data_IF_783118759535
#
_entry.id   IF_783118759535
#
_cell.length_a   1.000
_cell.length_b   1.000
_cell.length_c   1.000
_cell.angle_alpha   90.00
_cell.angle_beta   90.00
_cell.angle_gamma   90.00
#
_symmetry.space_group_name_H-M   'P 1'
#
loop_
_entity.id
_entity.type
_entity.pdbx_description
1 polymer ?
#
# COMPACT_ATOMS: atom_id res chain seq x y z
N UNK A 1 13.47 -3.33 28.65
CA UNK A 1 12.43 -3.51 27.02
C UNK A 1 13.65 -3.58 25.77
N UNK A 2 13.21 -4.86 25.44
CA UNK A 2 14.07 -5.16 24.33
C UNK A 2 12.97 -5.31 23.41
N UNK A 3 13.08 -4.50 22.07
CA UNK A 3 13.08 -4.44 20.59
C UNK A 3 13.41 -4.73 19.73
N UNK A 4 13.02 -5.51 18.99
CA UNK A 4 13.91 -6.07 17.77
C UNK A 4 13.11 -6.13 16.58
N UNK A 5 13.94 -5.10 15.66
CA UNK A 5 13.37 -5.10 14.31
C UNK A 5 13.80 -5.67 13.35
N UNK A 6 13.18 -6.60 13.09
CA UNK A 6 14.08 -7.53 11.62
C UNK A 6 12.83 -7.26 10.17
N UNK A 7 13.44 -6.82 9.35
CA UNK A 7 13.48 -6.16 7.52
C UNK A 7 13.49 -6.98 6.81
N UNK A 8 13.58 -7.64 5.64
CA UNK A 8 14.24 -7.99 4.44
C UNK A 8 13.18 -7.02 2.87
N UNK A 9 13.81 -7.15 2.25
CA UNK A 9 13.52 -6.33 0.82
C UNK A 9 14.14 -6.99 -0.11
N UNK A 10 13.27 -7.21 -1.30
CA UNK A 10 13.74 -8.33 -2.29
C UNK A 10 13.14 -7.15 -3.52
N UNK A 11 13.77 -6.35 -4.70
CA UNK A 11 13.40 -6.46 -5.63
C UNK A 11 13.75 -7.11 -6.57
N UNK A 12 13.13 -7.20 -7.98
CA UNK A 12 13.54 -7.95 -9.30
C UNK A 12 12.75 -6.60 -10.12
N UNK A 13 13.70 -6.12 -11.24
CA UNK A 13 13.12 -5.46 -12.08
C UNK A 13 13.55 -5.55 -13.48
N UNK A 14 12.98 -6.06 -13.96
CA UNK A 14 13.23 -6.64 -15.89
C UNK A 14 12.94 -5.59 -16.87
N UNK A 15 13.33 -5.22 -17.98
CA UNK A 15 13.30 -4.57 -18.93
C UNK A 15 13.16 -5.54 -20.24
N UNK A 16 12.25 -5.71 -21.31
CA UNK A 16 12.42 -5.99 -22.65
C UNK A 16 11.95 -4.98 -23.75
N UNK A 17 12.81 -4.77 -25.01
CA UNK A 17 12.17 -4.19 -25.69
C UNK A 17 11.88 -4.69 -27.30
N UNK A 18 11.11 -5.25 -27.10
CA UNK A 18 10.77 -6.35 -28.25
C UNK A 18 10.44 -5.88 -29.83
N UNK A 19 10.24 -4.30 -29.63
CA UNK A 19 10.38 -3.42 -31.12
C UNK A 19 10.65 -2.23 -30.34
N UNK A 20 11.13 -1.21 -31.28
CA UNK A 20 11.64 0.50 -31.25
C UNK A 20 10.99 0.70 -30.10
N UNK A 21 9.65 0.68 -30.76
CA UNK A 21 8.83 1.80 -29.84
C UNK A 21 8.16 1.05 -28.71
N UNK A 22 8.18 -0.04 -28.27
CA UNK A 22 7.56 -0.55 -27.39
C UNK A 22 8.59 -1.23 -26.30
N UNK A 23 8.38 -1.09 -24.68
CA UNK A 23 9.27 -1.37 -23.45
C UNK A 23 7.87 -1.68 -22.77
N UNK A 24 8.43 -3.37 -22.37
CA UNK A 24 7.81 -3.77 -21.39
C UNK A 24 8.37 -3.84 -20.19
N UNK A 25 8.16 -3.61 -18.78
CA UNK A 25 8.96 -3.52 -17.81
C UNK A 25 8.27 -4.38 -16.37
N UNK A 26 8.59 -5.30 -16.36
CA UNK A 26 8.26 -6.38 -15.00
C UNK A 26 9.19 -5.66 -13.66
N UNK A 27 8.07 -5.89 -12.64
CA UNK A 27 8.49 -5.14 -11.49
C UNK A 27 7.88 -6.54 -10.42
N UNK A 28 8.59 -7.10 -9.42
CA UNK A 28 8.52 -8.01 -8.55
C UNK A 28 8.92 -7.35 -7.38
N UNK A 29 8.10 -7.28 -6.22
CA UNK A 29 9.01 -6.51 -4.90
C UNK A 29 7.75 -7.67 -3.92
N UNK A 30 8.83 -7.80 -2.95
CA UNK A 30 8.45 -9.12 -1.44
C UNK A 30 9.12 -7.98 -0.72
N UNK A 31 8.37 -7.71 -0.10
CA UNK A 31 9.01 -7.55 2.05
C UNK A 31 8.13 -8.31 2.87
N UNK A 32 9.43 -8.10 3.63
CA UNK A 32 8.81 -8.53 5.15
C UNK A 32 9.30 -8.02 6.27
N UNK A 33 8.24 -7.55 7.04
CA UNK A 33 8.99 -6.71 8.58
C UNK A 33 8.40 -7.83 9.85
N UNK A 34 8.96 -7.93 10.62
CA UNK A 34 9.52 -8.38 12.11
C UNK A 34 9.50 -7.49 12.70
N UNK A 35 8.20 -7.30 13.95
CA UNK A 35 8.67 -6.54 15.10
C UNK A 35 8.57 -7.43 16.40
N UNK A 36 9.33 -7.69 17.37
CA UNK A 36 9.30 -8.45 18.41
C UNK A 36 9.51 -7.37 19.53
N UNK A 37 8.95 -7.21 20.21
CA UNK A 37 8.80 -6.39 21.61
C UNK A 37 8.51 -7.07 22.58
N UNK A 38 9.68 -7.19 23.74
CA UNK A 38 9.36 -7.97 25.17
C UNK A 38 9.56 -6.94 26.32
N UNK A 39 8.95 -6.96 27.67
CA UNK A 39 8.84 -5.73 27.97
C UNK A 39 8.80 -6.63 29.45
N UNK A 40 9.85 -6.53 30.78
CA UNK A 40 9.55 -6.41 31.94
C UNK A 40 9.24 -5.32 32.84
N UNK A 41 8.48 -5.49 33.79
CA UNK A 41 8.60 -4.24 34.51
C UNK A 41 9.17 -5.45 36.23
N UNK A 42 9.90 -4.81 36.72
CA UNK A 42 9.79 -5.28 37.98
C UNK A 42 8.99 -5.03 39.30
N UNK A 43 9.13 -5.37 40.21
CA UNK A 43 8.23 -5.12 41.21
C UNK A 43 8.23 -3.68 42.06
N UNK A 44 9.83 -3.22 41.48
CA UNK A 44 9.65 -2.18 42.36
C UNK A 44 9.54 -0.64 41.22
N UNK A 45 9.23 -1.06 40.29
CA UNK A 45 9.06 0.19 39.23
C UNK A 45 7.88 0.73 39.44
N UNK A 46 7.42 1.80 39.07
CA UNK A 46 5.97 2.19 38.68
C UNK A 46 4.83 1.42 38.21
N UNK A 47 5.12 0.81 37.45
CA UNK A 47 4.47 0.17 36.31
C UNK A 47 4.45 -1.25 37.00
N UNK A 48 4.93 -2.03 38.00
CA UNK A 48 5.49 -3.44 38.27
C UNK A 48 5.24 -3.50 39.69
N UNK A 49 5.18 -2.60 40.44
CA UNK A 49 4.61 -2.63 41.70
C UNK A 49 3.26 -2.49 42.03
N UNK A 50 2.64 -3.27 43.11
CA UNK A 50 1.32 -3.38 43.40
C UNK A 50 0.52 -2.59 42.57
N UNK A 51 -1.22 -2.92 41.95
CA UNK A 51 -1.19 -4.18 42.40
C UNK A 51 -0.83 -5.40 41.62
N UNK A 52 0.24 -5.26 40.60
CA UNK A 52 0.18 -5.91 39.47
C UNK A 52 2.17 -7.41 39.53
N UNK A 53 2.56 -6.49 41.06
CA UNK A 53 3.67 -7.59 41.41
C UNK A 53 4.11 -8.09 40.59
N UNK A 54 4.94 -7.36 39.65
CA UNK A 54 5.87 -7.77 38.50
C UNK A 54 4.76 -7.73 36.78
N UNK A 55 5.22 -7.34 35.78
CA UNK A 55 4.54 -6.88 34.28
C UNK A 55 5.25 -7.67 33.85
N UNK A 56 5.04 -8.64 32.73
CA UNK A 56 5.76 -9.42 31.68
C UNK A 56 5.06 -8.81 30.40
N UNK A 57 4.96 -8.26 29.10
CA UNK A 57 4.63 -8.28 28.03
C UNK A 57 5.46 -9.38 26.87
N UNK A 58 5.23 -10.40 26.07
CA UNK A 58 5.74 -10.34 24.41
C UNK A 58 4.46 -10.28 23.17
N UNK A 59 4.87 -9.37 22.60
CA UNK A 59 4.51 -9.07 21.23
C UNK A 59 5.30 -9.37 20.19
N UNK A 60 4.49 -10.04 19.10
CA UNK A 60 5.26 -10.06 17.96
C UNK A 60 4.51 -9.51 16.68
N UNK A 61 4.33 -8.55 16.16
CA UNK A 61 3.95 -7.96 14.55
C UNK A 61 4.61 -8.42 13.53
N UNK A 62 4.04 -8.57 12.41
CA UNK A 62 4.82 -9.35 11.12
C UNK A 62 3.41 -8.78 10.38
N UNK A 63 4.52 -8.45 8.90
CA UNK A 63 3.80 -7.98 7.61
C UNK A 63 4.43 -8.49 6.38
N UNK A 64 3.99 -8.96 5.37
CA UNK A 64 4.36 -9.85 4.31
C UNK A 64 4.01 -8.85 3.15
N UNK A 65 4.10 -8.54 2.16
CA UNK A 65 3.99 -7.63 1.09
C UNK A 65 4.49 -8.45 -0.11
N UNK A 66 3.72 -8.31 -1.42
CA UNK A 66 3.82 -8.72 -2.30
C UNK A 66 3.58 -8.25 -3.53
N UNK A 67 4.59 -7.52 -4.33
CA UNK A 67 4.05 -6.74 -5.51
C UNK A 67 4.29 -7.00 -6.89
N UNK A 68 3.19 -6.74 -7.97
CA UNK A 68 3.89 -7.43 -9.24
C UNK A 68 3.21 -6.67 -9.88
N UNK A 69 3.78 -6.24 -10.69
CA UNK A 69 3.95 -5.05 -11.41
C UNK A 69 4.39 -5.62 -13.28
N UNK A 70 3.49 -5.36 -13.78
CA UNK A 70 3.89 -5.13 -15.70
C UNK A 70 3.29 -3.90 -16.42
N UNK A 71 4.03 -3.43 -17.18
CA UNK A 71 3.97 -2.42 -17.23
C UNK A 71 4.37 -2.40 -18.81
N UNK A 72 3.80 -2.14 -20.48
CA UNK A 72 3.79 -1.83 -21.45
C UNK A 72 3.60 -0.29 -21.97
N UNK A 73 5.11 0.05 -22.19
CA UNK A 73 5.03 1.34 -22.54
C UNK A 73 5.41 1.78 -24.14
N UNK A 74 4.23 2.00 -25.11
CA UNK A 74 4.53 2.65 -26.51
C UNK A 74 4.57 4.02 -26.81
N UNK A 75 5.61 3.91 -27.44
CA UNK A 75 6.55 5.61 -27.76
C UNK A 75 6.23 6.06 -29.45
N UNK A 76 5.48 6.87 -29.79
CA UNK A 76 5.85 6.17 -31.40
C UNK A 76 5.59 8.30 -31.89
N UNK A 77 6.35 8.75 -32.43
CA UNK A 77 6.16 9.73 -32.95
C UNK A 77 6.08 9.37 -34.97
N UNK A 78 4.65 9.57 -35.17
CA UNK A 78 4.33 9.05 -36.73
C UNK A 78 5.02 10.49 -37.44
N UNK A 79 4.87 11.74 -37.12
CA UNK A 79 5.73 12.74 -37.76
C UNK A 79 6.02 13.77 -37.06
N UNK A 80 6.48 14.91 -37.23
CA UNK A 80 6.87 16.11 -36.79
C UNK A 80 5.58 16.80 -35.82
N UNK A 81 4.79 16.32 -36.21
CA UNK A 81 3.18 17.00 -36.11
C UNK A 81 2.49 16.03 -34.79
N UNK A 82 2.86 14.47 -35.07
CA UNK A 82 1.37 13.56 -34.54
C UNK A 82 2.87 13.14 -33.29
N UNK A 83 2.98 12.50 -32.12
CA UNK A 83 3.20 11.54 -31.54
C UNK A 83 2.18 11.31 -30.13
N UNK A 84 2.42 9.79 -29.82
CA UNK A 84 1.50 8.76 -28.98
C UNK A 84 2.70 8.32 -28.22
N UNK A 85 1.96 8.43 -26.61
CA UNK A 85 2.61 7.56 -25.78
C UNK A 85 1.20 7.53 -24.98
N UNK A 86 1.40 5.88 -24.89
CA UNK A 86 0.53 4.73 -24.47
C UNK A 86 0.87 4.07 -23.38
N UNK A 87 0.23 3.53 -22.80
CA UNK A 87 0.71 2.67 -21.60
C UNK A 87 -0.20 1.68 -20.89
N UNK A 88 -0.16 0.70 -21.08
CA UNK A 88 -1.04 -0.51 -20.34
C UNK A 88 -0.20 -1.30 -18.94
N UNK A 89 -0.97 -1.16 -17.91
CA UNK A 89 -0.38 -1.55 -16.45
C UNK A 89 -1.19 -2.43 -16.24
N UNK A 90 -0.94 -3.75 -16.01
CA UNK A 90 -1.63 -4.76 -14.63
C UNK A 90 -0.27 -4.23 -12.87
N UNK A 91 -1.11 -4.76 -11.80
CA UNK A 91 -0.35 -4.51 -10.80
C UNK A 91 -1.42 -5.85 -10.32
N UNK A 92 -0.76 -6.10 -9.43
CA UNK A 92 -1.43 -7.44 -7.55
C UNK A 92 -0.59 -7.09 -7.23
N UNK A 93 -0.97 -6.54 -5.56
CA UNK A 93 -0.70 -6.36 -4.58
C UNK A 93 -1.26 -7.62 -3.90
N UNK A 94 -0.32 -8.03 -2.63
CA UNK A 94 -1.48 -8.51 -1.62
C UNK A 94 -0.33 -8.20 -0.17
N UNK A 95 -1.35 -7.94 1.08
CA UNK A 95 -0.19 -8.17 1.91
C UNK A 95 -1.06 -9.22 2.91
N UNK A 96 -0.40 -9.65 4.03
CA UNK A 96 -0.24 -10.78 4.81
C UNK A 96 0.24 -10.00 6.24
N UNK A 97 -0.09 -10.04 7.16
CA UNK A 97 -0.22 -9.58 8.78
C UNK A 97 -0.57 -10.33 9.83
N UNK A 98 0.02 -10.13 10.34
CA UNK A 98 -0.74 -10.60 12.04
C UNK A 98 0.18 -10.40 13.09
N UNK A 99 -0.92 -10.40 14.18
CA UNK A 99 -0.19 -10.11 15.76
C UNK A 99 0.25 -11.26 16.52
N UNK A 100 0.65 -11.42 17.71
CA UNK A 100 0.59 -12.27 18.74
C UNK A 100 0.91 -11.58 19.60
N UNK A 101 -0.06 -11.26 20.83
CA UNK A 101 0.64 -10.66 22.09
C UNK A 101 0.08 -12.35 23.51
N UNK A 102 0.86 -11.98 24.63
CA UNK A 102 0.55 -12.13 25.32
C UNK A 102 1.22 -11.16 26.87
N UNK A 103 0.65 -11.30 27.94
CA UNK A 103 0.85 -10.66 28.76
C UNK A 103 0.52 -11.26 30.37
N UNK A 104 1.27 -11.44 31.11
CA UNK A 104 1.42 -11.87 32.65
C UNK A 104 2.04 -10.92 33.50
N UNK A 105 1.08 -10.91 34.83
CA UNK A 105 1.49 -10.51 35.98
C UNK A 105 1.52 -11.35 37.51
N UNK A 106 2.59 -10.81 38.35
CA UNK A 106 2.40 -11.89 39.94
C UNK A 106 3.61 -12.50 39.76
N UNK A 107 4.45 -11.79 39.14
CA UNK A 107 5.74 -13.38 39.60
C UNK A 107 6.43 -13.35 40.94
N UNK A 108 6.71 -14.55 41.27
CA UNK A 108 6.77 -14.51 42.44
C UNK A 108 8.71 -13.98 42.93
N UNK A 109 9.48 -13.46 41.56
CA UNK A 109 10.93 -13.20 41.47
C UNK A 109 10.77 -12.80 40.43
N UNK A 110 11.99 -11.88 40.40
CA UNK A 110 12.23 -10.77 39.28
C UNK A 110 13.50 -11.76 38.60
N UNK A 111 13.47 -12.84 38.39
CA UNK A 111 14.76 -13.15 37.96
C UNK A 111 14.82 -13.54 36.49
N UNK A 112 13.44 -14.60 36.01
CA UNK A 112 13.42 -14.65 34.91
C UNK A 112 13.08 -13.95 34.19
N UNK A 113 12.37 -12.85 34.50
CA UNK A 113 12.05 -11.59 34.26
C UNK A 113 10.78 -12.10 32.71
N UNK A 114 10.95 -11.53 31.38
CA UNK A 114 10.19 -12.33 30.67
C UNK A 114 9.95 -13.28 29.92
N UNK A 115 11.38 -14.02 30.18
CA UNK A 115 11.90 -15.24 29.88
C UNK A 115 11.09 -16.49 30.01
N UNK A 116 10.23 -16.38 31.35
CA UNK A 116 9.63 -17.30 31.70
C UNK A 116 8.20 -16.92 32.57
N UNK A 117 7.57 -16.60 31.28
CA UNK A 117 5.81 -16.15 31.22
C UNK A 117 5.04 -17.10 32.58
N UNK A 118 5.27 -18.74 32.01
CA UNK A 118 4.63 -19.17 32.97
C UNK A 118 5.11 -19.46 34.98
N UNK A 119 5.93 -18.48 35.44
CA UNK A 119 6.04 -18.28 36.59
C UNK A 119 4.97 -17.54 37.06
N UNK A 120 4.82 -16.81 35.81
CA UNK A 120 3.31 -15.95 36.69
C UNK A 120 2.37 -16.41 37.48
N UNK A 121 1.58 -15.98 38.17
CA UNK A 121 0.33 -16.15 38.69
C UNK A 121 -0.69 -15.51 38.26
N UNK A 122 -0.83 -14.81 37.30
CA UNK A 122 -1.89 -14.30 36.64
C UNK A 122 -1.72 -13.95 35.51
N UNK A 123 -1.28 -15.29 34.32
CA UNK A 123 -1.39 -14.82 32.87
C UNK A 123 -2.69 -14.65 32.24
N UNK A 124 -2.49 -13.79 31.64
CA UNK A 124 -3.72 -13.12 30.65
C UNK A 124 -4.11 -13.85 29.67
N UNK A 125 -4.97 -13.98 29.40
CA UNK A 125 -5.95 -14.97 27.95
C UNK A 125 -4.28 -14.23 26.58
N UNK A 126 -3.71 -15.08 26.10
CA UNK A 126 -3.18 -14.47 25.00
C UNK A 126 -4.12 -14.26 23.58
N UNK A 127 -3.80 -12.80 23.00
CA UNK A 127 -4.05 -12.80 21.76
C UNK A 127 -4.19 -13.22 20.07
N UNK A 128 -4.23 -13.00 19.24
CA UNK A 128 -3.70 -13.04 18.22
C UNK A 128 -4.24 -12.99 16.57
N UNK A 129 -4.10 -12.13 15.95
CA UNK A 129 -4.74 -11.73 14.70
C UNK A 129 -4.08 -11.92 13.73
N UNK A 130 -5.16 -12.15 12.25
CA UNK A 130 -4.34 -11.80 11.28
C UNK A 130 -4.99 -11.63 10.07
N UNK A 131 -4.33 -10.18 9.00
CA UNK A 131 -5.41 -10.27 8.34
C UNK A 131 -4.95 -10.69 6.93
N UNK A 132 -5.70 -10.21 5.64
CA UNK A 132 -4.94 -10.39 4.12
C UNK A 132 -5.60 -9.31 3.60
N UNK A 133 -4.73 -8.63 2.69
CA UNK A 133 -5.73 -7.92 1.99
C UNK A 133 -5.25 -8.05 0.06
N UNK A 134 -5.65 -8.11 -0.72
CA UNK A 134 -5.33 -8.40 -2.05
C UNK A 134 -5.75 -7.10 -2.84
N UNK A 135 -5.06 -6.48 -4.38
CA UNK A 135 -5.76 -5.54 -5.24
C UNK A 135 -4.76 -5.96 -6.21
N UNK A 136 -5.65 -5.54 -6.91
CA UNK A 136 -5.71 -6.11 -8.47
C UNK A 136 -5.98 -5.00 -9.38
N UNK A 137 -4.89 -4.57 -10.12
CA UNK A 137 -5.51 -3.34 -11.02
C UNK A 137 -5.00 -3.16 -12.34
N UNK A 138 -6.04 -2.64 -13.32
CA UNK A 138 -5.57 -2.57 -14.77
C UNK A 138 -5.90 -1.21 -14.74
N UNK A 139 -4.75 -0.84 -15.84
CA UNK A 139 -4.78 0.50 -16.17
C UNK A 139 -4.35 1.01 -17.38
N UNK A 140 -5.35 1.56 -18.03
CA UNK A 140 -4.37 2.06 -19.97
C UNK A 140 -4.51 3.44 -19.51
N UNK A 141 -3.52 4.38 -20.28
CA UNK A 141 -3.08 5.39 -20.18
C UNK A 141 -2.87 6.07 -22.02
N UNK A 142 -3.51 6.96 -22.71
CA UNK A 142 -2.65 7.43 -24.09
C UNK A 142 -2.51 9.04 -23.14
N UNK A 143 -1.52 9.55 -24.53
CA UNK A 143 -1.40 10.42 -24.33
C UNK A 143 -1.06 11.66 -25.61
N UNK A 144 -1.67 11.89 -26.47
CA UNK A 144 -1.35 12.53 -27.99
C UNK A 144 -1.28 13.51 -27.75
N UNK A 145 -0.23 14.45 -28.71
CA UNK A 145 0.34 15.43 -29.07
C UNK A 145 0.08 15.31 -30.55
N UNK A 146 -0.63 16.48 -30.53
CA UNK A 146 -0.68 17.19 -32.26
C UNK A 146 0.04 18.51 -31.87
N UNK A 147 0.86 18.61 -33.23
CA UNK A 147 1.75 19.76 -33.41
C UNK A 147 2.33 20.73 -32.68
N UNK A 148 2.69 19.40 -31.56
CA UNK A 148 3.28 19.90 -30.41
C UNK A 148 2.44 21.13 -29.45
N UNK A 149 1.35 21.43 -29.88
CA UNK A 149 0.52 22.21 -29.57
C UNK A 149 -0.66 21.88 -28.68
N UNK A 150 -1.13 20.87 -29.14
CA UNK A 150 -2.33 20.25 -28.31
C UNK A 150 -2.53 18.89 -28.08
N UNK A 151 -2.78 19.28 -26.70
CA UNK A 151 -2.21 17.71 -25.84
C UNK A 151 -3.39 16.82 -25.34
N UNK A 152 -4.00 16.03 -25.98
CA UNK A 152 -4.99 15.24 -25.15
C UNK A 152 -4.34 13.75 -24.38
N UNK A 153 -4.81 13.64 -22.90
CA UNK A 153 -4.79 12.54 -22.33
C UNK A 153 -6.34 11.69 -21.81
N UNK A 154 -6.30 10.49 -22.07
CA UNK A 154 -7.05 9.78 -21.29
C UNK A 154 -6.49 8.62 -20.60
N UNK A 155 -7.24 8.35 -19.27
CA UNK A 155 -7.17 6.96 -18.74
C UNK A 155 -8.06 6.69 -17.97
N UNK A 156 -7.72 4.96 -18.33
CA UNK A 156 -8.83 4.45 -17.16
C UNK A 156 -8.25 3.35 -16.70
N UNK A 157 -9.06 3.32 -15.23
CA UNK A 157 -8.37 2.06 -14.33
C UNK A 157 -9.83 1.49 -13.56
N UNK A 158 -9.30 -0.09 -13.37
CA UNK A 158 -9.95 -0.67 -12.95
C UNK A 158 -9.78 -1.18 -11.72
N UNK A 159 -9.95 -1.55 -10.71
CA UNK A 159 -9.53 -2.09 -9.49
C UNK A 159 -10.15 -2.93 -9.06
N UNK A 160 -9.80 -4.24 -8.19
CA UNK A 160 -10.83 -5.03 -7.59
C UNK A 160 -10.04 -5.42 -6.75
N UNK A 161 -10.71 -4.62 -4.93
CA UNK A 161 -10.37 -5.45 -3.72
C UNK A 161 -10.72 -6.39 -3.02
N UNK A 162 -9.78 -6.66 -2.03
CA UNK A 162 -10.29 -7.81 -1.60
C UNK A 162 -10.97 -7.53 -0.21
N UNK A 163 -10.82 -5.64 0.36
CA UNK A 163 -11.68 -5.31 1.40
C UNK A 163 -13.10 -5.34 1.53
N UNK A 164 -13.43 -5.23 0.07
CA UNK A 164 -14.58 -5.12 -0.48
C UNK A 164 -15.62 -6.06 -0.53
N UNK A 165 -17.28 -6.07 -0.44
CA UNK A 165 -17.90 -7.20 -0.29
C UNK A 165 -17.92 -8.07 -1.51
N UNK A 166 -18.39 -9.14 -1.62
CA UNK A 166 -18.86 -9.75 -2.75
C UNK A 166 -20.00 -9.10 -3.53
N UNK A 167 -19.32 -8.65 -4.77
CA UNK A 167 -20.60 -8.19 -5.71
C UNK A 167 -19.78 -7.09 -6.19
N UNK A 168 -19.38 -6.22 -5.29
CA UNK A 168 -18.99 -4.79 -5.02
C UNK A 168 -17.27 -4.61 -4.90
N UNK A 169 -16.41 -5.34 -5.62
CA UNK A 169 -15.27 -5.39 -5.22
C UNK A 169 -14.14 -4.60 -6.43
N UNK A 170 -15.31 -4.90 -7.35
CA UNK A 170 -14.12 -4.13 -8.69
C UNK A 170 -14.92 -2.48 -8.64
N UNK A 171 -13.99 -1.35 -9.00
CA UNK A 171 -14.79 0.16 -9.54
C UNK A 171 -13.55 0.44 -10.32
N UNK A 172 -14.50 1.24 -11.23
CA UNK A 172 -13.59 1.97 -12.44
C UNK A 172 -13.61 3.21 -11.93
N UNK A 173 -12.17 4.13 -13.13
CA UNK A 173 -12.12 5.42 -12.88
C UNK A 173 -11.50 5.66 -14.08
N UNK A 174 -12.43 6.70 -14.56
CA UNK A 174 -11.98 7.24 -15.61
C UNK A 174 -11.35 8.87 -15.65
N UNK A 175 -10.70 9.06 -16.35
CA UNK A 175 -9.86 10.20 -16.50
C UNK A 175 -9.80 11.08 -17.91
N UNK A 176 -9.63 12.43 -17.78
CA UNK A 176 -9.02 13.01 -19.38
C UNK A 176 -8.76 14.38 -18.86
N UNK A 177 -7.54 14.72 -19.90
CA UNK A 177 -7.25 16.42 -19.72
C UNK A 177 -7.02 16.19 -21.48
N UNK A 178 -7.28 17.72 -21.59
CA UNK A 178 -6.49 18.77 -22.41
C UNK A 178 -6.02 19.35 -22.08
N UNK A 179 -4.44 19.96 -22.91
CA UNK A 179 -3.89 21.18 -22.74
C UNK A 179 -3.66 22.10 -24.18
N UNK A 180 -3.32 23.11 -24.01
CA UNK A 180 -3.37 23.76 -25.49
C UNK A 180 -1.93 24.29 -24.76
N UNK A 181 -0.77 24.28 -25.81
CA UNK A 181 -0.04 25.64 -25.36
C UNK A 181 0.02 26.70 -26.06
N UNK A 182 -0.45 27.70 -25.97
CA UNK A 182 -0.61 29.02 -26.12
C UNK A 182 0.41 29.95 -27.24
N UNK A 183 1.26 29.87 -25.78
CA UNK A 183 2.41 29.79 -26.86
C UNK A 183 3.22 29.35 -27.64
N UNK A 184 2.82 28.54 -28.25
CA UNK A 184 3.24 28.23 -29.49
C UNK A 184 2.30 28.20 -31.08
N UNK A 185 1.32 29.13 -30.60
CA UNK A 185 0.60 29.76 -32.07
C UNK A 185 1.49 30.83 -32.35
N UNK A 186 1.05 31.35 -33.35
CA UNK A 186 1.88 32.58 -34.55
C UNK A 186 1.55 33.68 -33.67
N UNK A 187 0.17 33.85 -33.49
CA UNK A 187 -0.37 35.37 -33.35
C UNK A 187 0.26 36.04 -31.39
N UNK A 188 0.60 34.56 -30.46
CA UNK A 188 1.02 34.72 -29.19
C UNK A 188 2.13 34.94 -29.39
N UNK A 189 2.96 34.10 -30.12
CA UNK A 189 4.76 34.74 -30.37
C UNK A 189 4.90 36.07 -30.64
N UNK A 190 3.91 36.38 -31.88
CA UNK A 190 4.45 37.56 -32.18
C UNK A 190 4.14 39.00 -31.37
N UNK A 191 3.46 38.74 -30.19
CA UNK A 191 3.49 39.68 -28.71
C UNK A 191 4.19 39.67 -28.30
N UNK A 192 5.52 38.47 -28.36
CA UNK A 192 6.80 38.60 -27.52
C UNK A 192 6.54 38.92 -25.79
N UNK A 193 5.46 38.55 -25.19
CA UNK A 193 4.85 38.75 -24.05
C UNK A 193 5.34 37.81 -23.10
N UNK A 194 4.83 36.50 -23.89
CA UNK A 194 5.03 34.94 -22.98
C UNK A 194 6.32 34.21 -23.39
N UNK A 195 6.84 33.84 -22.66
CA UNK A 195 8.22 33.10 -23.13
C UNK A 195 7.73 31.30 -23.24
N UNK A 196 6.49 31.19 -22.15
CA UNK A 196 5.49 29.63 -22.08
C UNK A 196 4.27 30.21 -21.14
N UNK A 197 2.97 29.80 -22.12
CA UNK A 197 1.59 30.43 -21.91
C UNK A 197 1.11 28.67 -22.49
N UNK A 198 0.78 27.97 -21.41
CA UNK A 198 -0.17 26.81 -21.17
C UNK A 198 -1.35 26.47 -20.05
N UNK A 199 -2.64 26.31 -21.18
CA UNK A 199 -3.89 25.92 -20.23
C UNK A 199 -4.33 24.78 -20.28
N UNK A 200 -4.56 24.53 -19.46
CA UNK A 200 -4.74 22.71 -18.94
C UNK A 200 -6.76 23.02 -18.22
N UNK A 201 -7.28 21.93 -18.82
CA UNK A 201 -8.31 21.58 -18.11
C UNK A 201 -8.36 19.77 -18.16
N UNK A 202 -8.68 19.47 -16.91
CA UNK A 202 -8.76 18.10 -16.47
C UNK A 202 -10.00 17.60 -15.60
N UNK A 203 -10.42 16.42 -16.19
CA UNK A 203 -11.70 16.48 -15.01
C UNK A 203 -11.31 14.37 -15.06
N UNK A 204 -11.33 14.05 -13.76
CA UNK A 204 -11.18 12.60 -13.32
C UNK A 204 -12.09 12.14 -12.32
N UNK A 205 -12.33 10.73 -12.03
CA UNK A 205 -13.19 10.00 -11.13
C UNK A 205 -11.49 9.37 -10.51
N UNK A 206 -11.93 9.36 -9.08
CA UNK A 206 -10.68 8.67 -7.97
C UNK A 206 -11.58 8.16 -7.11
N UNK A 207 -10.88 7.03 -6.11
CA UNK A 207 -11.69 6.09 -5.29
C UNK A 207 -10.68 6.11 -4.32
N UNK A 208 -11.34 5.06 -3.04
CA UNK A 208 -10.61 5.37 -1.62
C UNK A 208 -10.96 3.92 -1.62
N UNK A 209 -9.57 3.36 -0.93
CA UNK A 209 -9.96 1.76 -0.46
C UNK A 209 -9.35 1.72 1.24
N UNK A 210 -9.54 2.83 2.04
CA UNK A 210 -9.36 3.24 3.39
C UNK A 210 -10.06 2.43 4.10
N UNK A 211 -10.00 1.51 3.86
CA UNK A 211 -11.05 0.38 5.08
C UNK A 211 -10.31 -0.81 5.55
N UNK A 212 -10.84 -1.24 6.91
CA UNK A 212 -9.88 -2.24 7.01
C UNK A 212 -9.90 -3.75 6.64
N UNK A 213 -9.40 -4.66 6.35
CA UNK A 213 -9.41 -5.77 5.92
C UNK A 213 -11.13 -6.84 6.80
N UNK A 214 -11.47 -7.28 5.86
CA UNK A 214 -12.60 -7.84 6.23
C UNK A 214 -13.74 -7.08 7.23
N UNK A 215 -13.66 -5.49 6.98
CA UNK A 215 -14.45 -4.88 7.57
C UNK A 215 -15.78 -4.89 7.15
N UNK A 216 -15.79 -5.22 5.58
CA UNK A 216 -17.53 -5.16 5.11
C UNK A 216 -18.29 -6.93 5.18
N UNK A 217 -17.17 -7.71 6.41
CA UNK A 217 -18.27 -8.56 6.44
C UNK A 217 -18.56 -9.26 7.61
N UNK A 218 -19.88 -9.57 7.60
CA UNK A 218 -20.22 -10.23 8.93
C UNK A 218 -19.61 -11.42 9.91
N UNK A 219 -19.86 -11.12 10.81
CA UNK A 219 -18.63 -11.83 11.90
C UNK A 219 -19.94 -11.95 12.90
N UNK A 220 -19.23 -13.21 13.76
CA UNK A 220 -20.24 -13.60 15.10
C UNK A 220 -19.29 -13.12 15.98
N UNK A 221 -20.25 -12.01 17.05
CA UNK A 221 -19.27 -11.83 18.27
C UNK A 221 -19.76 -13.07 19.44
N UNK A 222 -18.95 -13.45 20.34
CA UNK A 222 -19.68 -14.39 21.14
C UNK A 222 -19.39 -13.62 22.49
N UNK A 223 -21.10 -13.20 22.72
CA UNK A 223 -20.83 -12.95 24.18
C UNK A 223 -21.13 -13.90 25.44
N UNK A 224 -19.97 -13.68 26.16
CA UNK A 224 -20.49 -14.61 27.64
C UNK A 224 -21.50 -13.72 28.47
N UNK A 225 -22.14 -14.86 28.58
CA UNK A 225 -23.25 -14.49 29.60
C UNK A 225 -22.58 -15.38 30.94
N UNK A 226 -23.16 -14.44 32.10
CA UNK A 226 -22.04 -14.97 33.30
C UNK A 226 -23.56 -15.94 33.36
N UNK A 227 -23.21 -17.31 33.89
CA UNK A 227 -23.91 -18.20 34.55
C UNK A 227 -24.04 -18.12 35.54
#
# INVERSE_FOLDING_TARGET
IHERLVGSEMCIRDRLTPIKDLKIRQNVGFSYNMNERNVYYNRETVEGKDPDNGFASKADNWAKNLVLETMATYNKEFNKNHSLNAVIAFSYERGDYGNKAMTAKGFPQDITEDFDMSAAVNPNKPISGRGMTSLVSFLGRANYSLMNKYLFTASFRRDGSSKFAPGNKWSNFASGAIAWRASEEEFIKSLNIFSNLKIRASYGQTGNQAIGAYATRDYLTVANYPI
#
